data_IF_024317905592
#
_entry.id   IF_024317905592
#
_cell.length_a   1.000
_cell.length_b   1.000
_cell.length_c   1.000
_cell.angle_alpha   90.00
_cell.angle_beta   90.00
_cell.angle_gamma   90.00
#
_symmetry.space_group_name_H-M   'P 1'
#
loop_
_entity.id
_entity.type
_entity.pdbx_description
1 polymer ?
#
# COMPACT_ATOMS: atom_id res chain seq x y z
N UNK A 1 59.04 20.17 -15.57
CA UNK A 1 58.08 18.97 -15.43
C UNK A 1 56.53 19.36 -15.10
N UNK A 2 56.17 18.39 -16.57
CA UNK A 2 55.05 18.91 -16.79
C UNK A 2 54.00 18.09 -15.71
N UNK A 3 53.22 18.70 -15.24
CA UNK A 3 51.89 18.47 -14.06
C UNK A 3 50.88 18.76 -14.89
N UNK A 4 50.02 17.29 -15.01
CA UNK A 4 48.50 16.88 -15.73
C UNK A 4 47.58 17.16 -15.10
N UNK A 5 46.68 18.02 -15.16
CA UNK A 5 45.73 18.26 -13.89
C UNK A 5 44.72 17.09 -14.82
N UNK A 6 44.34 16.01 -14.27
CA UNK A 6 43.00 14.96 -14.20
C UNK A 6 41.58 16.01 -14.08
N UNK A 7 41.05 16.29 -14.50
CA UNK A 7 39.35 17.04 -14.70
C UNK A 7 38.68 16.22 -14.58
N UNK A 8 38.18 15.56 -13.59
CA UNK A 8 36.94 14.62 -13.43
C UNK A 8 35.75 15.84 -13.19
N UNK A 9 35.09 15.21 -14.64
CA UNK A 9 33.87 15.73 -15.27
C UNK A 9 32.85 15.29 -14.71
N UNK A 10 32.31 15.79 -13.25
CA UNK A 10 30.88 14.80 -12.79
C UNK A 10 30.19 14.72 -13.36
N UNK A 11 29.07 14.48 -14.36
CA UNK A 11 27.87 14.38 -14.90
C UNK A 11 27.39 14.59 -14.05
N UNK A 12 26.49 15.33 -13.73
CA UNK A 12 25.24 15.82 -12.67
C UNK A 12 23.75 14.81 -13.64
N UNK A 13 23.66 13.55 -13.20
CA UNK A 13 22.23 13.64 -13.95
C UNK A 13 21.13 14.03 -13.24
N UNK A 14 20.60 14.81 -13.96
CA UNK A 14 19.71 15.66 -12.93
C UNK A 14 18.55 14.74 -13.60
N UNK A 15 18.20 14.08 -12.54
CA UNK A 15 16.89 13.32 -12.76
C UNK A 15 15.66 14.31 -12.64
N UNK A 16 15.03 14.65 -13.73
CA UNK A 16 14.10 15.16 -13.91
C UNK A 16 12.62 14.98 -13.91
N UNK A 17 12.72 15.06 -11.95
CA UNK A 17 11.18 14.21 -12.15
C UNK A 17 9.95 15.51 -12.77
N UNK A 18 9.35 14.18 -13.53
CA UNK A 18 8.03 14.95 -14.56
C UNK A 18 7.35 15.33 -13.08
N UNK A 19 7.03 16.19 -12.88
CA UNK A 19 5.68 17.21 -12.09
C UNK A 19 4.40 17.14 -13.55
N UNK A 20 3.84 16.08 -13.09
CA UNK A 20 2.80 15.52 -13.28
C UNK A 20 1.83 17.12 -13.71
N UNK A 21 1.39 18.06 -14.56
CA UNK A 21 0.71 19.34 -14.52
C UNK A 21 -0.39 19.35 -14.00
N UNK A 22 -0.95 19.17 -12.20
CA UNK A 22 -1.56 18.90 -11.25
C UNK A 22 -3.02 19.95 -11.44
N UNK A 23 -4.34 19.83 -11.90
CA UNK A 23 -5.30 20.55 -11.88
C UNK A 23 -6.23 20.18 -10.68
N UNK A 24 -6.43 21.18 -9.73
CA UNK A 24 -7.65 20.62 -8.89
C UNK A 24 -9.10 21.26 -8.90
N UNK A 25 -10.10 20.56 -8.71
CA UNK A 25 -11.20 21.10 -8.80
C UNK A 25 -12.15 21.08 -7.52
N UNK A 26 -13.12 22.17 -7.38
CA UNK A 26 -13.76 22.03 -6.20
C UNK A 26 -15.18 21.43 -6.97
N UNK A 27 -15.08 19.91 -6.35
CA UNK A 27 -16.44 19.14 -6.21
C UNK A 27 -17.34 19.24 -5.18
N UNK A 28 -17.60 19.87 -4.70
CA UNK A 28 -18.48 20.40 -3.14
C UNK A 28 -19.02 19.13 -2.84
N UNK A 29 -18.62 18.24 -1.95
CA UNK A 29 -19.19 17.14 -0.91
C UNK A 29 -19.60 15.85 -1.80
N UNK A 30 -19.64 15.99 -2.49
CA UNK A 30 -19.63 14.30 -3.49
C UNK A 30 -18.86 13.43 -3.23
N UNK A 31 -19.48 12.41 -3.06
CA UNK A 31 -18.19 11.11 -2.54
C UNK A 31 -17.82 10.51 -3.53
N UNK A 32 -16.58 9.75 -3.70
CA UNK A 32 -16.15 9.00 -4.93
C UNK A 32 -17.12 7.39 -4.20
N UNK A 33 -17.16 6.91 -5.85
CA UNK A 33 -17.50 5.43 -6.08
C UNK A 33 -16.27 4.70 -6.51
N UNK A 34 -16.90 3.21 -6.58
CA UNK A 34 -15.91 2.08 -7.06
C UNK A 34 -15.28 1.43 -5.42
N UNK A 35 -14.38 0.72 -5.58
CA UNK A 35 -14.05 -0.62 -4.67
C UNK A 35 -12.48 0.53 -4.31
N UNK A 36 -11.61 0.25 -3.09
CA UNK A 36 -10.51 0.80 -2.57
C UNK A 36 -10.09 0.08 -3.88
N UNK A 37 -8.54 0.45 -4.71
CA UNK A 37 -7.67 -0.52 -5.28
C UNK A 37 -8.25 -1.15 -6.54
N UNK A 38 -9.51 -0.73 -6.62
CA UNK A 38 -9.91 -0.38 -8.65
C UNK A 38 -9.38 0.50 -9.20
N UNK A 39 -9.52 0.75 -10.45
CA UNK A 39 -8.57 1.77 -11.41
C UNK A 39 -9.79 1.89 -12.76
N UNK A 40 -10.92 2.83 -13.26
CA UNK A 40 -11.52 2.80 -13.94
C UNK A 40 -10.64 3.09 -15.44
N UNK A 41 -10.50 2.22 -16.49
CA UNK A 41 -9.87 2.76 -17.34
C UNK A 41 -11.36 3.31 -18.41
N UNK A 42 -10.75 4.63 -18.99
CA UNK A 42 -11.76 4.64 -20.20
C UNK A 42 -10.77 5.25 -21.89
N UNK A 43 -11.17 3.97 -22.05
CA UNK A 43 -10.39 4.21 -24.21
C UNK A 43 -11.53 3.49 -24.65
N UNK A 44 -11.21 4.04 -26.30
CA UNK A 44 -11.72 2.98 -26.94
C UNK A 44 -11.51 2.02 -27.08
N UNK A 45 -12.34 0.99 -27.47
CA UNK A 45 -12.51 -0.42 -27.28
C UNK A 45 -11.31 -1.33 -28.29
N UNK A 46 -11.45 -0.65 -29.39
CA UNK A 46 -9.98 -1.40 -30.34
C UNK A 46 -8.43 -0.55 -29.10
N UNK A 47 -8.03 0.28 -28.68
CA UNK A 47 -7.15 0.65 -27.85
C UNK A 47 -7.10 -0.40 -26.60
N UNK A 48 -8.28 -0.84 -26.03
CA UNK A 48 -8.56 -2.10 -25.08
C UNK A 48 -8.15 -3.46 -25.38
N UNK A 49 -8.45 -3.39 -26.81
CA UNK A 49 -8.00 -4.82 -27.26
C UNK A 49 -6.74 -4.92 -27.94
N UNK A 50 -6.14 -4.26 -28.22
CA UNK A 50 -4.70 -4.20 -28.22
C UNK A 50 -3.67 -4.31 -27.36
N UNK A 51 -2.16 -4.41 -27.83
CA UNK A 51 -1.24 -4.33 -26.62
C UNK A 51 -0.93 -3.54 -25.52
N UNK A 52 -1.83 -2.17 -25.53
CA UNK A 52 -2.24 -1.32 -24.61
C UNK A 52 -2.66 -2.41 -23.25
N UNK A 53 -3.71 -3.06 -23.52
CA UNK A 53 -4.16 -3.81 -22.18
C UNK A 53 -3.09 -4.55 -21.20
N UNK A 54 -1.78 -5.03 -22.24
CA UNK A 54 -1.18 -5.97 -21.51
C UNK A 54 -0.06 -4.96 -20.84
N UNK A 55 0.29 -3.94 -21.11
CA UNK A 55 0.98 -3.18 -21.14
C UNK A 55 0.67 -2.28 -19.22
N UNK A 56 -0.76 -2.27 -19.44
CA UNK A 56 -1.79 -1.66 -18.43
C UNK A 56 -1.52 -2.48 -16.90
N UNK A 57 -1.78 -3.88 -17.82
CA UNK A 57 -2.04 -5.24 -16.72
C UNK A 57 -0.78 -4.80 -16.33
N UNK A 58 0.38 -5.19 -16.95
CA UNK A 58 2.05 -5.55 -16.34
C UNK A 58 2.22 -4.54 -15.14
N UNK A 59 1.98 -3.18 -15.37
CA UNK A 59 2.31 -1.89 -14.40
C UNK A 59 1.32 -1.48 -13.40
N UNK A 60 0.39 -2.01 -13.45
CA UNK A 60 -1.09 -1.39 -12.69
C UNK A 60 -1.15 -2.53 -11.79
N UNK A 61 -1.32 -3.60 -12.32
CA UNK A 61 -1.68 -5.01 -11.65
C UNK A 61 -1.01 -5.78 -11.09
N UNK A 62 0.33 -5.60 -10.71
CA UNK A 62 1.30 -6.06 -10.43
C UNK A 62 0.65 -7.04 -9.11
N UNK A 63 1.26 -8.09 -8.75
CA UNK A 63 1.25 -8.77 -7.61
C UNK A 63 1.85 -8.36 -6.12
N UNK A 64 0.90 -8.07 -5.21
CA UNK A 64 1.86 -7.71 -3.57
C UNK A 64 2.81 -9.22 -2.99
N UNK A 65 4.04 -9.32 -3.87
CA UNK A 65 4.89 -10.43 -2.62
C UNK A 65 5.43 -10.25 -1.34
N UNK A 66 5.17 -11.67 -0.55
CA UNK A 66 4.42 -12.82 -0.69
C UNK A 66 3.65 -13.13 -0.78
N UNK A 67 2.50 -12.36 -1.10
CA UNK A 67 0.70 -12.81 -0.50
C UNK A 67 0.52 -13.99 -1.10
N UNK A 68 0.17 -15.17 -0.39
CA UNK A 68 -1.05 -16.00 -1.30
C UNK A 68 -2.31 -16.05 -0.32
N UNK A 69 -3.61 -16.34 -0.91
CA UNK A 69 -4.02 -15.43 -2.08
C UNK A 69 -3.12 -14.70 -2.89
N UNK A 70 -2.44 -14.48 -4.40
CA UNK A 70 -2.38 -13.36 -5.16
C UNK A 70 -3.19 -12.46 -4.40
N UNK A 71 -2.66 -11.23 -4.17
CA UNK A 71 -3.30 -9.55 -3.93
C UNK A 71 -2.99 -8.61 -5.16
N UNK A 72 -3.20 -8.36 -6.29
CA UNK A 72 -3.02 -7.28 -6.71
C UNK A 72 -3.06 -5.76 -6.38
N UNK A 73 -1.70 -5.24 -6.75
CA UNK A 73 -1.79 -3.73 -6.78
C UNK A 73 -3.39 -2.97 -6.69
N UNK A 74 -3.44 -3.05 -8.09
CA UNK A 74 -5.25 -2.27 -8.34
C UNK A 74 -5.79 -3.58 -9.23
N UNK A 75 -7.16 -3.32 -9.55
CA UNK A 75 -8.28 -3.90 -10.10
C UNK A 75 -8.34 -2.79 -11.66
N UNK A 76 -8.29 -3.40 -12.96
CA UNK A 76 -8.63 -2.59 -13.88
C UNK A 76 -10.52 -2.82 -14.46
N UNK A 77 -11.01 -1.84 -14.35
CA UNK A 77 -12.06 -1.73 -15.28
C UNK A 77 -12.27 -1.36 -16.06
N UNK A 78 -12.44 -1.51 -17.69
CA UNK A 78 -12.49 -1.09 -18.41
C UNK A 78 -13.91 -0.39 -19.16
N UNK A 79 -14.04 0.87 -19.72
CA UNK A 79 -15.31 1.13 -20.12
C UNK A 79 -15.10 2.12 -21.55
N UNK A 80 -16.01 2.39 -22.40
CA UNK A 80 -15.55 3.13 -23.62
C UNK A 80 -16.46 4.53 -23.27
N UNK A 81 -15.13 5.56 -23.91
CA UNK A 81 -15.92 7.07 -23.66
C UNK A 81 -17.53 7.11 -23.66
N UNK A 82 -18.38 6.07 -24.66
CA UNK A 82 -19.78 6.49 -24.94
C UNK A 82 -20.46 5.72 -23.24
N UNK A 83 -19.60 4.66 -22.73
CA UNK A 83 -20.36 4.36 -21.75
C UNK A 83 -19.94 5.27 -19.94
N UNK A 84 -19.26 6.03 -20.65
CA UNK A 84 -18.95 7.19 -19.36
C UNK A 84 -19.68 7.43 -18.89
N UNK A 85 -20.77 7.43 -18.61
CA UNK A 85 -21.91 8.10 -18.02
C UNK A 85 -22.30 8.50 -16.69
N UNK A 86 -23.17 9.26 -16.03
CA UNK A 86 -23.12 9.94 -14.86
C UNK A 86 -22.74 9.16 -13.93
N UNK A 87 -23.14 7.70 -13.71
CA UNK A 87 -23.26 6.71 -12.94
C UNK A 87 -21.71 6.50 -12.76
N UNK A 88 -20.63 6.48 -13.69
CA UNK A 88 -19.76 6.21 -13.41
C UNK A 88 -18.34 7.47 -13.58
N UNK A 89 -18.80 8.71 -13.49
CA UNK A 89 -17.82 10.30 -13.54
C UNK A 89 -17.51 10.22 -12.08
N UNK A 90 -18.02 9.59 -11.12
CA UNK A 90 -17.80 9.82 -9.62
C UNK A 90 -17.03 9.06 -9.30
N UNK A 91 -16.15 7.65 -9.93
CA UNK A 91 -15.24 6.45 -9.70
C UNK A 91 -13.74 7.12 -9.43
N UNK A 92 -13.31 6.58 -8.30
CA UNK A 92 -12.31 7.11 -7.24
C UNK A 92 -10.97 7.13 -8.02
N UNK A 93 -10.67 6.53 -8.83
CA UNK A 93 -9.53 6.87 -9.76
C UNK A 93 -9.95 6.64 -11.31
N UNK A 94 -9.86 7.19 -12.24
CA UNK A 94 -10.35 6.81 -13.85
C UNK A 94 -8.82 7.23 -14.31
N UNK A 95 -8.77 6.57 -15.56
CA UNK A 95 -7.26 6.70 -16.16
C UNK A 95 -8.01 6.68 -17.70
N UNK A 96 -7.55 7.83 -18.32
CA UNK A 96 -8.23 8.09 -19.98
C UNK A 96 -7.19 7.88 -20.74
N UNK A 97 -7.20 7.22 -21.67
CA UNK A 97 -6.39 7.26 -22.46
C UNK A 97 -7.18 7.61 -23.88
N UNK A 98 -6.59 8.34 -24.96
CA UNK A 98 -6.58 8.91 -25.70
C UNK A 98 -5.54 9.19 -26.88
N UNK A 99 -6.31 9.08 -28.49
CA UNK A 99 -5.56 9.90 -29.30
C UNK A 99 -5.70 11.13 -30.02
N UNK A 100 -4.86 12.03 -29.90
CA UNK A 100 -5.50 13.11 -30.33
C UNK A 100 -4.53 14.02 -31.44
N UNK A 101 -4.65 13.77 -32.81
CA UNK A 101 -3.41 14.23 -34.02
C UNK A 101 -3.19 15.43 -33.87
N UNK A 102 -3.91 16.42 -33.15
CA UNK A 102 -3.24 18.05 -32.85
C UNK A 102 -2.70 17.98 -31.68
N UNK A 103 -2.54 17.03 -30.37
CA UNK A 103 -1.60 16.98 -29.83
C UNK A 103 0.03 17.92 -30.63
N UNK A 104 0.34 19.10 -30.33
CA UNK A 104 1.82 19.29 -30.26
C UNK A 104 3.21 18.80 -29.89
N UNK A 105 4.15 18.59 -30.54
CA UNK A 105 5.19 18.32 -29.56
C UNK A 105 5.46 16.32 -29.93
N UNK A 106 6.76 16.32 -30.00
CA UNK A 106 7.05 14.69 -29.99
C UNK A 106 6.78 13.74 -28.88
N UNK A 107 6.24 14.56 -27.58
CA UNK A 107 6.16 13.70 -26.52
C UNK A 107 4.29 13.90 -26.46
N UNK A 108 4.00 12.34 -25.86
CA UNK A 108 2.72 12.33 -25.55
C UNK A 108 2.64 13.09 -24.00
N UNK A 109 1.61 12.87 -23.37
CA UNK A 109 1.08 14.28 -22.58
C UNK A 109 0.61 13.00 -21.58
N UNK A 110 0.64 13.36 -20.12
CA UNK A 110 0.14 12.77 -18.97
C UNK A 110 -0.48 14.33 -18.62
N UNK A 111 -1.65 14.01 -18.16
CA UNK A 111 -2.09 15.03 -17.42
C UNK A 111 -2.94 14.70 -15.58
N UNK A 112 -2.80 15.23 -14.69
CA UNK A 112 -3.70 14.49 -13.79
C UNK A 112 -4.90 15.86 -13.39
N UNK A 113 -5.93 15.74 -12.84
CA UNK A 113 -6.79 16.38 -12.21
C UNK A 113 -7.47 15.89 -11.21
N UNK A 114 -7.67 16.27 -9.95
CA UNK A 114 -7.91 15.94 -8.69
C UNK A 114 -9.42 16.84 -8.32
N UNK A 115 -10.42 15.88 -7.92
CA UNK A 115 -11.65 16.56 -7.89
C UNK A 115 -12.53 17.00 -8.70
N UNK A 116 -13.00 16.16 -9.85
CA UNK A 116 -13.20 16.67 -10.50
C UNK A 116 -14.91 16.90 -10.51
N UNK A 117 -15.56 15.33 -10.30
CA UNK A 117 -16.78 14.66 -10.06
C UNK A 117 -17.21 14.50 -9.05
N UNK A 118 -16.11 14.18 -8.29
CA UNK A 118 -16.17 13.68 -6.58
C UNK A 118 -14.87 14.46 -5.82
N UNK A 119 -14.97 14.70 -4.71
CA UNK A 119 -14.51 15.01 -3.78
C UNK A 119 -13.46 13.78 -3.20
N UNK A 120 -11.96 14.19 -3.49
CA UNK A 120 -10.37 13.53 -3.69
C UNK A 120 -10.76 12.21 -4.71
N UNK A 121 -11.20 12.43 -5.63
CA UNK A 121 -11.27 11.84 -7.19
C UNK A 121 -9.89 12.24 -7.73
N UNK A 122 -9.38 11.30 -8.13
CA UNK A 122 -7.95 11.08 -9.18
C UNK A 122 -8.14 10.68 -10.38
N UNK A 123 -7.88 11.64 -11.28
CA UNK A 123 -8.58 11.53 -12.69
C UNK A 123 -6.88 11.40 -13.89
N UNK A 124 -6.51 10.95 -14.25
CA UNK A 124 -5.49 10.88 -14.72
C UNK A 124 -5.84 10.82 -16.77
N UNK A 125 -5.22 11.74 -17.42
CA UNK A 125 -5.30 11.74 -18.88
C UNK A 125 -3.81 11.24 -19.74
N UNK A 126 -4.28 10.14 -20.56
CA UNK A 126 -2.71 10.07 -21.12
C UNK A 126 -3.12 10.24 -22.45
N UNK A 127 -2.33 11.09 -23.16
CA UNK A 127 -2.60 12.02 -24.55
C UNK A 127 -1.53 11.41 -25.44
N UNK A 128 -1.79 10.82 -26.66
CA UNK A 128 -1.17 10.62 -27.58
C UNK A 128 -1.24 11.10 -28.89
N UNK A 129 -0.24 11.77 -29.67
CA UNK A 129 -0.71 12.15 -31.20
C UNK A 129 -1.37 11.20 -31.93
N UNK A 130 -0.91 10.11 -32.09
CA UNK A 130 -1.04 8.84 -32.57
C UNK A 130 -1.08 7.17 -31.87
N UNK A 131 -1.27 6.26 -31.80
CA UNK A 131 -1.13 5.20 -31.71
C UNK A 131 0.49 5.00 -30.73
N UNK A 132 1.36 4.67 -31.62
CA UNK A 132 2.61 5.20 -31.28
C UNK A 132 3.12 5.92 -29.82
N UNK A 133 2.76 7.12 -30.18
CA UNK A 133 2.87 8.00 -29.23
C UNK A 133 2.49 7.43 -28.19
N UNK A 134 1.43 7.15 -27.63
CA UNK A 134 0.58 6.55 -26.72
C UNK A 134 0.75 5.68 -26.11
N UNK A 135 1.43 4.70 -27.03
CA UNK A 135 2.08 3.23 -26.39
C UNK A 135 3.42 3.85 -25.50
N UNK A 136 4.34 4.57 -26.50
CA UNK A 136 5.74 4.80 -25.79
C UNK A 136 5.35 6.05 -24.29
N UNK A 137 4.44 6.86 -24.63
CA UNK A 137 3.61 7.60 -23.22
C UNK A 137 3.66 6.69 -22.44
N UNK A 138 2.80 5.50 -22.02
CA UNK A 138 2.31 4.45 -21.50
C UNK A 138 3.49 3.89 -20.75
N UNK A 139 4.34 3.34 -21.69
CA UNK A 139 5.69 2.41 -21.42
C UNK A 139 6.78 3.90 -19.98
N UNK A 140 6.42 4.81 -20.45
CA UNK A 140 7.52 5.56 -19.27
C UNK A 140 7.10 6.45 -18.49
N UNK A 141 5.45 5.99 -18.66
CA UNK A 141 4.96 7.23 -17.70
C UNK A 141 4.11 5.97 -16.63
N UNK A 142 3.80 4.75 -16.97
CA UNK A 142 2.73 4.36 -15.86
C UNK A 142 3.78 3.86 -14.54
N UNK A 143 4.65 4.05 -14.53
CA UNK A 143 5.17 3.62 -12.86
C UNK A 143 4.67 5.04 -12.54
N UNK A 144 4.65 6.22 -12.70
CA UNK A 144 4.22 7.51 -12.43
C UNK A 144 3.08 7.82 -11.44
N UNK A 145 1.88 6.90 -13.11
CA UNK A 145 0.93 6.51 -12.64
C UNK A 145 0.38 6.14 -11.69
N UNK A 146 0.76 4.74 -11.67
CA UNK A 146 0.79 3.51 -10.29
C UNK A 146 0.79 4.45 -8.49
N UNK A 147 2.10 5.48 -9.32
CA UNK A 147 2.59 5.46 -7.65
C UNK A 147 1.18 6.80 -7.13
N UNK A 148 0.98 7.79 -8.35
CA UNK A 148 -0.14 8.31 -8.05
C UNK A 148 -1.61 8.09 -7.43
N UNK A 149 -1.68 7.19 -7.92
CA UNK A 149 -3.37 6.04 -7.68
C UNK A 149 -2.77 5.50 -6.18
N UNK A 150 -1.91 4.85 -6.13
CA UNK A 150 -1.37 4.54 -4.63
C UNK A 150 -1.15 5.61 -3.92
N UNK A 151 -0.77 6.50 -4.02
CA UNK A 151 -1.04 7.39 -2.66
C UNK A 151 -2.22 8.12 -2.43
N UNK A 152 -3.07 8.75 -3.23
CA UNK A 152 -4.28 8.84 -3.93
C UNK A 152 -4.87 7.67 -2.62
N UNK A 153 -5.23 6.76 -2.95
CA UNK A 153 -5.73 5.83 -1.94
C UNK A 153 -5.33 5.93 -0.38
N UNK A 154 -3.77 6.20 -0.19
CA UNK A 154 -3.57 6.29 1.38
C UNK A 154 -4.11 7.49 1.47
N UNK A 155 -4.00 8.93 0.98
CA UNK A 155 -4.57 10.05 0.87
C UNK A 155 -6.11 10.01 1.81
N UNK A 156 -6.68 9.50 1.29
CA UNK A 156 -8.06 9.25 1.72
C UNK A 156 -8.40 8.51 2.61
N UNK A 157 -7.79 7.67 2.91
CA UNK A 157 -7.40 6.49 4.40
C UNK A 157 -7.31 7.10 5.34
N UNK A 158 -6.01 7.99 5.18
CA UNK A 158 -5.40 9.00 5.83
C UNK A 158 -6.08 9.75 6.59
N UNK A 159 -6.53 10.66 5.45
CA UNK A 159 -7.86 11.86 5.71
C UNK A 159 -8.98 11.91 6.52
N UNK A 160 -9.55 10.39 6.69
CA UNK A 160 -10.76 9.77 7.33
C UNK A 160 -10.12 9.31 8.99
N UNK A 161 -8.74 8.94 9.13
CA UNK A 161 -8.83 8.74 9.98
C UNK A 161 -8.23 9.63 10.81
N UNK A 162 -7.53 11.39 10.57
CA UNK A 162 -7.11 12.01 10.69
C UNK A 162 -8.00 13.26 11.47
N UNK A 163 -9.33 12.79 10.83
CA UNK A 163 -10.98 13.43 11.11
C UNK A 163 -11.23 13.09 12.06
N UNK A 164 -10.88 12.09 12.02
CA UNK A 164 -11.67 11.16 13.37
C UNK A 164 -10.38 10.28 14.64
N UNK A 165 -9.21 10.94 14.90
CA UNK A 165 -8.25 10.35 15.78
C UNK A 165 -8.72 9.85 17.13
N UNK A 166 -7.95 8.62 17.13
CA UNK A 166 -7.61 7.93 18.36
C UNK A 166 -6.82 8.18 19.36
N UNK A 167 -7.40 9.01 19.82
CA UNK A 167 -6.19 9.97 20.90
C UNK A 167 -5.28 9.50 22.08
N UNK A 168 -6.73 8.28 22.45
CA UNK A 168 -5.65 7.64 23.38
C UNK A 168 -5.23 6.65 23.15
N UNK A 169 -5.02 6.09 21.93
CA UNK A 169 -3.99 5.24 21.72
C UNK A 169 -2.67 5.67 21.40
N UNK A 170 -2.95 6.94 20.25
CA UNK A 170 -2.06 7.55 19.95
C UNK A 170 -0.83 7.97 21.38
N UNK A 171 -1.63 8.70 22.05
CA UNK A 171 -0.86 9.20 23.01
C UNK A 171 -0.04 8.01 23.85
N UNK A 172 -0.86 6.68 24.25
CA UNK A 172 -0.41 5.72 24.87
C UNK A 172 0.69 5.11 24.09
N UNK A 173 0.83 5.24 22.63
CA UNK A 173 2.34 4.46 21.58
C UNK A 173 3.21 5.59 21.94
N UNK A 174 2.69 6.75 21.83
CA UNK A 174 3.84 8.44 21.50
C UNK A 174 4.47 8.18 22.85
N UNK A 175 3.72 7.96 23.86
CA UNK A 175 4.48 7.44 25.52
C UNK A 175 5.66 6.30 25.51
N UNK A 176 4.62 5.49 24.61
CA UNK A 176 6.11 4.32 25.22
C UNK A 176 6.90 3.97 24.00
N UNK A 177 6.80 4.63 22.99
CA UNK A 177 7.75 3.80 21.54
C UNK A 177 8.28 4.98 21.01
N UNK A 178 7.37 6.62 21.29
CA UNK A 178 8.27 7.25 20.96
C UNK A 178 7.89 8.19 19.49
N UNK A 179 6.68 7.76 18.80
CA UNK A 179 6.19 7.32 17.47
C UNK A 179 4.73 7.61 17.39
N UNK A 180 4.08 8.06 16.32
CA UNK A 180 2.55 8.66 16.62
C UNK A 180 2.87 7.74 15.04
N UNK A 181 1.00 7.76 14.53
CA UNK A 181 0.84 7.37 13.84
C UNK A 181 -0.87 7.64 13.44
N UNK A 182 -1.68 7.44 12.45
CA UNK A 182 -3.34 7.59 12.28
C UNK A 182 -3.76 6.13 12.50
N UNK A 183 -4.96 5.80 13.17
CA UNK A 183 -5.44 5.00 13.35
C UNK A 183 -6.95 4.92 13.15
N UNK A 184 -8.26 3.66 12.82
CA UNK A 184 -9.54 3.85 13.07
C UNK A 184 -9.49 4.57 14.25
N UNK A 185 -10.86 5.46 14.67
CA UNK A 185 -10.76 5.97 15.72
C UNK A 185 -11.63 4.60 16.93
N UNK A 186 -12.21 3.69 16.49
CA UNK A 186 -12.73 2.22 16.92
C UNK A 186 -11.85 1.38 17.08
N UNK A 187 -10.43 0.95 17.11
CA UNK A 187 -9.52 0.72 17.43
C UNK A 187 -9.15 0.12 19.00
N UNK A 188 -8.85 -0.59 18.99
CA UNK A 188 -8.53 -0.95 21.32
C UNK A 188 -7.26 -1.44 20.76
N UNK A 189 -6.61 -1.32 22.42
CA UNK A 189 -5.41 -2.25 22.77
C UNK A 189 -5.90 -3.41 23.34
N UNK A 190 -5.58 -4.36 22.81
CA UNK A 190 -6.16 -6.35 23.04
C UNK A 190 -4.79 -6.20 24.12
N UNK A 191 -3.53 -6.04 23.71
CA UNK A 191 -2.09 -6.44 24.78
C UNK A 191 -1.62 -5.22 24.38
N UNK A 192 -0.87 -5.03 26.23
CA UNK A 192 -0.23 -3.73 26.49
C UNK A 192 0.99 -4.57 27.68
N UNK A 193 2.16 -4.05 27.17
CA UNK A 193 3.42 -4.28 27.86
C UNK A 193 4.37 -3.77 27.75
N UNK A 194 5.20 -3.36 28.67
CA UNK A 194 6.37 -2.28 28.38
C UNK A 194 7.25 -2.27 27.22
N UNK A 195 7.41 -3.57 26.43
CA UNK A 195 7.86 -3.44 25.03
C UNK A 195 6.87 -3.99 23.74
N UNK A 196 5.36 -3.83 24.05
CA UNK A 196 4.48 -4.62 23.49
C UNK A 196 3.50 -3.71 23.18
N UNK A 197 3.13 -3.81 22.33
CA UNK A 197 1.21 -3.14 22.07
C UNK A 197 0.52 -4.21 21.28
N UNK A 198 -0.27 -4.92 21.12
CA UNK A 198 -1.32 -5.31 20.21
C UNK A 198 -2.67 -4.18 19.99
N UNK A 199 -2.80 -3.58 19.18
CA UNK A 199 -4.30 -3.20 18.47
C UNK A 199 -4.85 -3.56 17.65
N UNK A 200 -6.20 -3.88 18.07
CA UNK A 200 -7.03 -4.48 16.77
C UNK A 200 -8.12 -3.54 16.25
N UNK A 201 -8.25 -3.50 14.92
CA UNK A 201 -9.32 -2.82 14.10
C UNK A 201 -10.90 -3.62 14.50
N UNK A 202 -12.01 -2.54 14.22
CA UNK A 202 -12.56 -3.50 14.29
C UNK A 202 -12.94 -4.49 13.01
N UNK A 203 -13.57 -5.87 13.52
CA UNK A 203 -13.88 -6.78 12.72
C UNK A 203 -15.05 -6.46 11.35
N UNK A 204 -14.16 -6.88 9.63
CA UNK A 204 -15.59 -6.13 9.00
C UNK A 204 -15.92 -7.62 8.37
N UNK A 205 -17.27 -8.16 8.39
CA UNK A 205 -17.93 -8.56 7.55
C UNK A 205 -17.42 -8.56 5.95
N UNK A 206 -17.20 -9.38 4.84
CA UNK A 206 -16.63 -9.42 3.50
C UNK A 206 -17.63 -10.17 3.16
N UNK A 207 -17.94 -9.72 1.77
CA UNK A 207 -18.59 -11.09 0.94
C UNK A 207 -17.28 -11.93 0.14
N UNK A 208 -17.48 -13.17 -0.26
CA UNK A 208 -16.75 -14.25 -0.33
C UNK A 208 -16.19 -14.20 -1.68
N UNK A 209 -15.60 -13.89 -2.29
CA UNK A 209 -15.76 -13.65 -3.71
C UNK A 209 -15.06 -14.97 -4.53
N UNK A 210 -14.82 -16.19 -3.88
CA UNK A 210 -14.66 -17.58 -4.73
C UNK A 210 -16.14 -18.08 -4.79
N UNK A 211 -16.88 -18.06 -5.69
CA UNK A 211 -18.42 -18.80 -6.05
C UNK A 211 -18.34 -19.71 -6.71
N UNK A 212 -18.11 -21.07 -5.60
CA UNK A 212 -18.84 -22.37 -6.54
C UNK A 212 -20.16 -22.03 -5.98
N UNK A 213 -21.29 -21.81 -6.80
CA UNK A 213 -22.20 -22.40 -6.60
C UNK A 213 -23.38 -21.64 -5.68
N UNK A 214 -23.46 -20.08 -6.09
CA UNK A 214 -25.09 -19.70 -5.88
C UNK A 214 -25.22 -18.93 -4.39
N UNK A 215 -23.63 -19.12 -3.50
CA UNK A 215 -24.76 -18.45 -2.10
C UNK A 215 -23.34 -17.33 -1.57
N UNK A 216 -23.71 -16.26 -1.62
CA UNK A 216 -22.96 -14.92 -1.00
C UNK A 216 -22.67 -15.04 0.75
N UNK A 217 -21.73 -16.67 0.88
CA UNK A 217 -21.30 -16.12 2.69
C UNK A 217 -20.79 -15.31 2.78
N UNK A 218 -20.53 -14.67 3.75
CA UNK A 218 -19.75 -13.57 4.29
C UNK A 218 -18.32 -14.10 4.77
N UNK A 219 -17.38 -13.68 4.72
CA UNK A 219 -16.25 -14.06 5.49
C UNK A 219 -16.24 -12.68 6.32
N UNK A 220 -15.54 -13.20 7.93
CA UNK A 220 -15.04 -12.07 8.73
C UNK A 220 -13.56 -11.79 8.66
N UNK A 221 -13.32 -10.38 8.19
CA UNK A 221 -11.81 -10.04 8.47
C UNK A 221 -11.16 -9.43 9.65
N UNK A 222 -10.50 -9.91 10.22
CA UNK A 222 -9.92 -9.51 11.47
C UNK A 222 -8.17 -8.63 11.15
N UNK A 223 -8.25 -7.21 11.51
CA UNK A 223 -6.88 -6.91 10.84
C UNK A 223 -6.08 -5.65 12.43
N UNK A 224 -5.01 -5.28 12.21
CA UNK A 224 -4.46 -4.71 13.31
C UNK A 224 -3.46 -4.37 13.50
N UNK A 225 -2.61 -4.08 14.50
CA UNK A 225 -1.49 -3.46 14.33
C UNK A 225 -0.62 -4.11 15.72
N UNK A 226 0.86 -4.79 15.23
CA UNK A 226 1.58 -5.31 16.23
C UNK A 226 2.58 -3.91 16.45
N UNK A 227 3.07 -3.63 17.74
CA UNK A 227 4.10 -2.23 17.80
C UNK A 227 5.06 -2.88 19.10
N UNK A 228 6.22 -3.35 18.49
CA UNK A 228 7.35 -3.46 19.46
C UNK A 228 8.55 -3.01 19.45
N UNK A 229 9.52 -2.92 20.46
CA UNK A 229 10.89 -2.47 20.73
C UNK A 229 11.55 -3.20 21.45
N UNK A 230 12.88 -3.31 21.18
CA UNK A 230 14.39 -4.34 21.48
C UNK A 230 15.06 -2.98 21.24
N UNK A 231 16.03 -3.20 22.28
CA UNK A 231 17.92 -2.56 22.45
C UNK A 231 18.14 -2.38 21.19
N UNK A 232 18.50 -1.69 20.41
CA UNK A 232 19.21 -1.34 19.01
C UNK A 232 20.95 -1.54 19.27
N UNK A 233 21.48 -2.91 18.98
CA UNK A 233 22.91 -3.07 19.47
C UNK A 233 23.86 -2.42 18.37
N UNK A 234 23.70 -2.85 16.99
CA UNK A 234 24.63 -2.80 15.82
C UNK A 234 23.66 -3.04 14.22
N UNK A 235 23.89 -3.02 13.13
CA UNK A 235 23.56 -3.04 11.76
C UNK A 235 23.12 -4.26 11.03
N UNK A 236 23.54 -5.63 12.05
CA UNK A 236 23.42 -6.48 12.10
C UNK A 236 22.05 -7.13 12.19
N UNK A 237 21.26 -6.35 13.34
CA UNK A 237 20.09 -6.83 13.60
C UNK A 237 18.77 -6.49 12.75
N UNK A 238 19.23 -5.50 11.20
CA UNK A 238 18.52 -5.19 10.09
C UNK A 238 18.62 -6.42 9.06
N UNK A 239 19.37 -7.26 9.83
CA UNK A 239 19.51 -8.72 8.36
C UNK A 239 17.98 -9.15 8.68
N UNK A 240 17.72 -9.64 7.62
CA UNK A 240 16.01 -10.53 7.72
C UNK A 240 15.58 -11.44 8.14
N UNK A 241 16.60 -12.40 8.38
CA UNK A 241 16.47 -13.40 9.74
C UNK A 241 16.61 -12.40 10.87
N UNK A 242 17.08 -11.97 11.26
CA UNK A 242 17.27 -11.08 13.03
C UNK A 242 16.66 -10.74 13.12
N UNK A 243 15.38 -9.68 11.83
CA UNK A 243 14.15 -9.68 12.06
C UNK A 243 12.77 -10.34 12.49
N UNK A 244 13.18 -11.27 11.57
CA UNK A 244 12.50 -12.68 11.48
C UNK A 244 12.31 -13.47 12.95
N UNK A 245 13.58 -13.47 13.51
CA UNK A 245 13.49 -14.37 15.10
C UNK A 245 13.24 -13.29 16.00
N UNK A 246 13.37 -12.20 15.95
CA UNK A 246 12.82 -10.92 16.88
C UNK A 246 11.53 -10.68 16.77
N UNK A 247 11.04 -10.73 15.22
CA UNK A 247 9.19 -10.83 15.02
C UNK A 247 8.72 -12.38 15.51
N UNK A 248 8.77 -13.44 15.14
CA UNK A 248 8.89 -14.37 16.02
C UNK A 248 8.34 -14.61 17.58
N UNK A 249 9.64 -14.58 18.15
CA UNK A 249 9.97 -14.10 20.04
C UNK A 249 8.86 -13.44 20.03
N UNK A 250 8.71 -12.04 19.94
CA UNK A 250 7.81 -11.19 19.99
C UNK A 250 6.09 -11.29 20.00
N UNK A 251 6.11 -12.17 19.01
CA UNK A 251 4.24 -12.60 18.36
C UNK A 251 4.09 -13.92 19.83
N UNK A 252 5.25 -14.63 19.90
CA UNK A 252 5.03 -16.21 20.86
C UNK A 252 4.46 -15.83 22.13
N UNK A 253 4.97 -14.72 22.79
CA UNK A 253 5.01 -14.10 24.07
C UNK A 253 3.81 -13.18 24.23
N UNK A 254 3.29 -12.76 23.43
CA UNK A 254 2.45 -11.64 23.31
C UNK A 254 1.01 -11.30 22.08
N UNK A 255 1.22 -12.70 21.66
CA UNK A 255 0.23 -12.90 20.39
C UNK A 255 -0.88 -14.31 20.57
N UNK A 256 -1.05 -14.50 21.68
CA UNK A 256 -2.17 -16.10 21.68
C UNK A 256 -2.88 -16.02 21.02
N UNK A 257 -3.32 -17.52 20.47
CA UNK A 257 -4.93 -17.57 20.14
C UNK A 257 -5.38 -18.24 21.01
N UNK A 258 -6.80 -18.41 20.35
CA UNK A 258 -7.65 -19.01 21.54
C UNK A 258 -7.32 -20.67 22.21
N UNK A 259 -6.68 -21.27 21.11
CA UNK A 259 -6.12 -21.93 21.96
C UNK A 259 -5.15 -22.33 22.52
N UNK A 260 -5.32 -22.69 23.67
CA UNK A 260 -3.87 -23.26 24.33
C UNK A 260 -2.61 -22.89 24.02
N UNK A 261 -1.33 -22.43 24.24
CA UNK A 261 -0.57 -22.85 23.61
C UNK A 261 -0.20 -23.02 21.84
N UNK A 262 -1.26 -22.17 20.61
CA UNK A 262 -1.13 -21.74 20.06
C UNK A 262 -0.69 -19.81 20.33
N UNK A 263 0.37 -19.64 18.93
CA UNK A 263 0.94 -17.96 19.11
C UNK A 263 0.97 -17.50 17.30
N UNK A 264 0.48 -16.42 17.30
CA UNK A 264 1.21 -16.03 15.62
C UNK A 264 2.10 -16.14 15.47
N UNK A 265 2.76 -17.26 14.29
CA UNK A 265 4.08 -17.67 13.78
C UNK A 265 4.01 -16.80 12.33
N UNK A 266 5.28 -16.85 12.22
CA UNK A 266 5.80 -16.29 11.08
C UNK A 266 5.60 -17.67 9.99
N UNK A 267 5.18 -17.88 8.35
CA UNK A 267 5.34 -18.99 7.38
C UNK A 267 6.25 -18.61 6.73
N UNK A 268 7.20 -19.69 6.70
CA UNK A 268 8.53 -19.87 6.14
C UNK A 268 8.45 -21.08 5.04
N UNK A 269 7.52 -21.28 4.22
CA UNK A 269 7.37 -21.93 3.12
C UNK A 269 8.06 -21.41 2.12
N UNK A 270 8.31 -21.73 1.21
CA UNK A 270 9.18 -21.36 -0.40
C UNK A 270 8.64 -20.72 -1.13
N UNK A 271 7.46 -20.73 -1.52
CA UNK A 271 6.11 -19.88 -2.05
C UNK A 271 5.83 -18.44 -1.39
N UNK A 272 5.69 -18.10 0.03
CA UNK A 272 5.46 -17.12 1.07
C UNK A 272 6.37 -16.77 1.70
N UNK A 273 8.05 -17.16 1.54
CA UNK A 273 8.79 -16.87 2.40
C UNK A 273 8.97 -15.11 2.53
N UNK A 274 9.23 -14.60 3.61
CA UNK A 274 9.06 -13.12 3.63
C UNK A 274 10.60 -12.37 3.16
N UNK A 275 9.69 -11.41 2.84
CA UNK A 275 10.30 -10.27 1.59
C UNK A 275 10.93 -9.25 2.63
N UNK A 276 12.30 -8.75 2.55
CA UNK A 276 12.94 -7.82 3.27
C UNK A 276 12.85 -6.46 1.85
N UNK A 277 13.08 -5.52 2.64
CA UNK A 277 13.47 -4.28 1.60
C UNK A 277 14.19 -3.44 2.51
N UNK A 278 15.64 -2.85 2.25
CA UNK A 278 16.14 -1.92 3.26
C UNK A 278 16.02 -0.54 2.34
N UNK A 279 15.68 0.44 3.06
CA UNK A 279 16.38 1.69 2.99
C UNK A 279 15.24 2.57 2.10
N UNK A 280 13.60 2.04 2.87
CA UNK A 280 12.57 3.05 2.05
C UNK A 280 12.84 3.69 2.78
N UNK A 281 12.95 5.37 1.97
CA UNK A 281 12.48 6.70 2.57
C UNK A 281 11.04 6.39 3.30
N UNK A 282 10.56 6.92 4.18
CA UNK A 282 9.39 7.27 4.52
C UNK A 282 9.02 8.59 5.21
N UNK A 283 8.17 9.37 4.43
CA UNK A 283 8.09 10.54 4.71
C UNK A 283 9.13 11.70 5.87
N UNK A 284 9.74 12.34 5.23
CA UNK A 284 10.80 13.16 5.67
C UNK A 284 12.37 12.21 5.13
N UNK A 285 12.68 12.72 6.63
CA UNK A 285 14.06 12.00 6.49
C UNK A 285 14.00 9.85 7.53
N UNK A 286 13.24 9.63 7.69
CA UNK A 286 12.82 8.36 8.15
C UNK A 286 13.03 7.32 7.30
N UNK A 287 14.18 6.50 7.64
CA UNK A 287 14.53 5.36 7.29
C UNK A 287 13.96 4.19 7.40
N UNK A 288 13.15 3.71 6.72
CA UNK A 288 12.85 2.12 6.94
C UNK A 288 13.04 0.92 6.56
N UNK A 289 13.13 -0.51 7.27
CA UNK A 289 13.33 -1.31 6.86
C UNK A 289 11.72 -1.86 6.62
N UNK A 290 11.88 -2.09 4.99
CA UNK A 290 10.31 -2.92 5.02
C UNK A 290 10.51 -4.60 5.16
N UNK A 291 9.52 -5.02 5.85
CA UNK A 291 9.43 -6.72 5.38
C UNK A 291 7.79 -7.32 5.46
N UNK A 292 7.53 -7.88 4.30
CA UNK A 292 5.67 -8.32 4.11
C UNK A 292 6.38 -10.01 4.24
N UNK A 293 5.26 -10.78 4.53
CA UNK A 293 5.22 -11.72 4.77
C UNK A 293 3.64 -12.72 4.92
N UNK A 294 3.81 -13.88 5.35
CA UNK A 294 2.34 -14.59 5.45
C UNK A 294 2.40 -15.11 7.27
N UNK A 295 2.01 -15.22 7.83
CA UNK A 295 1.37 -15.26 9.21
C UNK A 295 0.80 -16.69 9.35
N UNK A 296 0.10 -17.45 10.21
CA UNK A 296 -0.65 -18.67 10.57
C UNK A 296 -0.54 -18.82 11.92
N UNK A 297 -1.57 -19.03 12.47
CA UNK A 297 -1.50 -19.30 14.31
C UNK A 297 -1.00 -21.10 14.07
N UNK A 298 -0.12 -21.37 15.20
CA UNK A 298 0.82 -22.21 15.29
C UNK A 298 0.98 -22.80 16.63
N UNK A 299 1.29 -23.74 16.97
CA UNK A 299 2.15 -24.63 18.54
C UNK A 299 0.90 -25.70 18.90
N UNK A 300 1.64 -26.99 19.28
CA UNK A 300 1.45 -28.08 19.97
C UNK A 300 0.71 -29.25 18.81
N UNK A 301 1.75 -28.84 17.36
CA UNK A 301 1.33 -29.73 16.54
C UNK A 301 -0.18 -28.86 15.95
N UNK A 302 -0.71 -27.94 15.91
CA UNK A 302 -1.82 -27.62 15.21
C UNK A 302 -1.41 -26.10 14.29
N UNK A 303 -2.28 -26.29 13.10
CA UNK A 303 -2.49 -25.17 12.60
C UNK A 303 -3.54 -24.18 12.92
N UNK A 304 -3.79 -22.59 13.33
CA UNK A 304 -4.89 -22.32 12.78
C UNK A 304 -5.23 -21.22 11.74
N UNK A 305 -6.17 -20.05 11.72
CA UNK A 305 -6.36 -19.57 10.71
C UNK A 305 -4.89 -18.38 10.73
N UNK A 306 -4.98 -17.77 9.34
CA UNK A 306 -3.75 -16.87 9.26
C UNK A 306 -4.20 -15.74 8.12
N UNK A 307 -2.84 -14.99 7.50
CA UNK A 307 -2.85 -14.37 6.52
C UNK A 307 -1.76 -13.66 6.72
N UNK A 308 -1.86 -12.33 6.32
CA UNK A 308 -0.73 -11.74 5.86
C UNK A 308 -0.56 -10.18 6.61
N UNK A 309 1.41 -10.09 6.92
CA UNK A 309 1.56 -8.78 7.30
C UNK A 309 2.61 -8.41 6.68
N UNK A 310 2.59 -6.53 6.76
CA UNK A 310 3.36 -5.80 6.54
C UNK A 310 4.33 -4.93 8.00
N UNK A 311 5.40 -4.87 7.58
CA UNK A 311 6.03 -4.18 9.04
C UNK A 311 6.97 -3.47 8.56
N UNK A 312 7.18 -2.22 9.11
CA UNK A 312 8.29 -1.28 9.06
C UNK A 312 9.54 -1.34 10.25
N UNK A 313 10.38 -1.37 10.22
CA UNK A 313 11.29 -1.40 11.29
C UNK A 313 12.20 -0.09 11.82
N UNK A 314 13.02 0.80 12.35
CA UNK A 314 13.58 1.53 12.31
C UNK A 314 14.11 1.73 13.55
N UNK A 315 15.09 2.43 13.59
CA UNK A 315 15.48 3.22 15.20
C UNK A 315 14.97 4.47 15.48
N UNK A 316 14.94 3.97 17.10
CA UNK A 316 13.77 5.78 17.58
C UNK A 316 15.30 6.17 18.08
N UNK A 317 15.35 7.37 17.57
CA UNK A 317 16.99 8.19 17.87
C UNK A 317 17.41 8.40 18.91
N UNK A 318 16.57 8.87 20.10
CA UNK A 318 16.25 9.33 21.44
C UNK A 318 16.38 8.10 22.12
N UNK A 319 15.49 7.23 22.08
CA UNK A 319 15.94 5.29 22.85
C UNK A 319 16.80 4.80 22.30
N UNK A 320 17.14 4.65 21.14
CA UNK A 320 18.36 3.90 20.69
C UNK A 320 17.20 2.48 20.50
N UNK A 321 16.48 2.13 20.24
CA UNK A 321 15.71 0.89 20.61
C UNK A 321 15.26 0.72 18.54
N UNK A 322 15.45 0.03 18.39
CA UNK A 322 14.85 -0.56 17.31
C UNK A 322 13.39 -0.95 17.44
N UNK A 323 12.33 0.03 16.63
CA UNK A 323 11.12 0.24 16.65
C UNK A 323 10.53 -1.02 15.35
N UNK A 324 9.29 -2.58 16.02
CA UNK A 324 8.75 -2.48 14.48
C UNK A 324 7.15 -1.97 14.68
N UNK A 325 7.01 -2.00 13.60
CA UNK A 325 5.33 -1.30 13.71
C UNK A 325 4.47 -2.38 12.04
N UNK A 326 3.76 -3.32 12.83
CA UNK A 326 3.45 -4.60 11.75
C UNK A 326 2.61 -4.42 11.92
N UNK A 327 1.62 -4.40 10.36
CA UNK A 327 0.14 -4.79 10.32
C UNK A 327 -0.11 -6.19 10.08
N UNK A 328 -1.22 -6.29 10.18
CA UNK A 328 -1.54 -7.54 9.90
C UNK A 328 -3.15 -7.75 9.18
N UNK A 329 -3.41 -8.64 8.83
CA UNK A 329 -5.14 -8.86 8.10
C UNK A 329 -5.18 -10.43 7.74
N UNK A 330 -6.04 -10.86 8.91
CA UNK A 330 -6.32 -11.91 9.15
C UNK A 330 -7.83 -12.63 8.87
N UNK A 331 -7.75 -12.98 7.42
CA UNK A 331 -8.73 -12.64 6.52
C UNK A 331 -8.69 -14.89 5.95
N UNK A 332 -10.45 -15.26 5.80
CA UNK A 332 -10.18 -16.26 4.67
C UNK A 332 -9.67 -15.95 3.28
N UNK A 333 -8.78 -17.10 3.03
CA UNK A 333 -8.33 -16.86 1.41
C UNK A 333 -9.67 -16.66 -0.08
N UNK A 334 -10.50 -16.96 0.56
CA UNK A 334 -11.76 -16.73 -0.29
C UNK A 334 -12.08 -15.23 -0.09
N UNK A 335 -12.03 -14.30 0.34
CA UNK A 335 -12.02 -12.97 0.52
C UNK A 335 -10.92 -12.19 0.12
N UNK A 336 -12.03 -10.89 -0.26
CA UNK A 336 -10.76 -9.76 -0.93
C UNK A 336 -9.57 -9.40 0.52
N UNK A 337 -8.43 -9.31 0.06
CA UNK A 337 -7.80 -8.61 1.21
C UNK A 337 -7.27 -7.05 1.13
N UNK A 338 -7.00 -6.49 -0.56
CA UNK A 338 -6.92 -5.07 -0.89
C UNK A 338 -7.03 -4.28 -0.14
N UNK A 339 -8.68 -4.19 0.57
CA UNK A 339 -8.79 -2.75 1.05
C UNK A 339 -7.89 -2.99 2.77
N UNK A 340 -8.69 -3.96 3.53
CA UNK A 340 -7.87 -4.09 4.78
C UNK A 340 -6.03 -4.07 4.04
N UNK A 341 -5.71 -4.24 3.35
CA UNK A 341 -4.26 -4.18 3.13
C UNK A 341 -3.64 -2.87 2.87
N UNK A 342 -4.51 -2.35 1.98
CA UNK A 342 -4.79 -0.89 2.10
C UNK A 342 -4.41 0.17 2.98
N UNK A 343 -5.41 -0.47 3.87
CA UNK A 343 -5.77 0.27 5.15
C UNK A 343 -3.92 -0.07 6.52
N UNK A 344 -3.80 -0.76 6.15
CA UNK A 344 -2.51 -1.34 7.29
C UNK A 344 -1.59 -0.23 6.18
N UNK A 345 -1.18 -0.65 5.18
CA UNK A 345 -0.06 0.50 4.12
C UNK A 345 -0.56 1.88 4.61
N UNK A 346 -1.70 2.63 4.76
CA UNK A 346 -1.93 3.64 4.97
C UNK A 346 -1.08 3.99 6.19
N UNK A 347 -1.64 3.02 7.08
CA UNK A 347 -1.08 3.60 8.81
C UNK A 347 0.29 2.99 8.73
N UNK A 348 0.77 2.52 7.92
CA UNK A 348 2.40 2.60 8.49
C UNK A 348 3.40 3.64 7.39
N UNK A 349 2.36 3.90 6.32
CA UNK A 349 2.91 5.62 5.39
C UNK A 349 2.51 6.66 6.77
N UNK A 350 1.69 6.73 7.54
CA UNK A 350 1.55 7.50 8.59
C UNK A 350 2.71 7.75 9.52
N UNK A 351 3.62 6.43 9.91
CA UNK A 351 4.59 6.79 11.15
C UNK A 351 5.13 7.88 11.03
N UNK A 352 5.30 8.64 12.10
CA UNK A 352 6.21 9.68 12.50
C UNK A 352 7.23 9.34 13.69
N UNK A 353 8.15 9.79 13.88
CA UNK A 353 9.10 9.73 15.15
C UNK A 353 8.77 10.96 15.45
N UNK A 354 8.33 11.45 17.16
CA UNK A 354 8.38 12.39 18.00
C UNK A 354 9.39 12.71 18.69
#
# INVERSE_FOLDING_TARGET
MKGYIFGVLVLMLSIASCDLNSKRYNSSGVAVTGKIGEILVVCDQDLWDSEIKEILDSNLTQFIMPYFPDVATFDLIHKTPQHFTQGVKRYRNTLFLSIDPKLEGDKGKIEKRVGVWATDQLVIDVIGKDYNQLVQTLVFGLKNVHDEFDQMEWERILKYYKATPNISIEKAVEKNFGITFALPDAAKIVTKRKNFYRIEFPSAARPIEFVGAGKQDAGTIFSGLTVYQYDYTDSSQFALENLLQARDTMLKYNVPYSYEGMYMGTQYVKMVYPEGNPAINQSGDLKVYEMRGMFKFVGKGKHGPGGCFWSYHFIQPKTKKLVCVSGYVDAPSTTSWTQPLREVQAILKSVEII
#
